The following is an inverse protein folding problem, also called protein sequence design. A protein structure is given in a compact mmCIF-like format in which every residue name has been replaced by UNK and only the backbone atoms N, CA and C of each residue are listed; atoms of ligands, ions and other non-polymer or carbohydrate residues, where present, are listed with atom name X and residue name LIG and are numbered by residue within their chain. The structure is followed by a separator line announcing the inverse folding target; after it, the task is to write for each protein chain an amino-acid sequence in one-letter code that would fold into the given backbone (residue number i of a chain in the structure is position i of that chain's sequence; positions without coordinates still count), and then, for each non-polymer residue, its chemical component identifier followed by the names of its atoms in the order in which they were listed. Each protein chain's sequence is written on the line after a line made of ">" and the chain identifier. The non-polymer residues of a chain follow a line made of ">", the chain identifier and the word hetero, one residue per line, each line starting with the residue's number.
data_IF_666737948242
#
_entry.id   IF_666737948242
#
_cell.length_a   1.000
_cell.length_b   1.000
_cell.length_c   1.000
_cell.angle_alpha   90.00
_cell.angle_beta   90.00
_cell.angle_gamma   90.00
#
_symmetry.space_group_name_H-M   'P 1'
#
loop_
_entity.id
_entity.type
_entity.pdbx_description
1 polymer ?
#
# COMPACT_ATOMS: atom_id res chain seq x y z
N UNK A 1 36.65 30.19 26.04
CA UNK A 1 35.20 29.93 26.40
C UNK A 1 34.63 28.72 25.47
N UNK A 2 33.99 28.05 26.62
CA UNK A 2 33.39 27.63 27.62
C UNK A 2 32.86 26.40 27.68
N UNK A 3 33.39 25.48 28.49
CA UNK A 3 32.89 24.17 29.03
C UNK A 3 31.17 24.48 29.85
N UNK A 4 30.20 24.01 29.67
CA UNK A 4 28.88 23.98 30.66
C UNK A 4 29.43 23.17 31.86
N UNK A 5 28.35 23.62 32.90
CA UNK A 5 29.50 23.10 34.55
C UNK A 5 28.70 21.73 34.91
N UNK A 6 29.21 21.25 35.36
CA UNK A 6 28.75 20.39 36.62
C UNK A 6 27.39 21.32 37.75
N UNK A 7 26.26 20.40 38.14
CA UNK A 7 25.17 20.02 39.50
C UNK A 7 25.43 18.81 39.42
N UNK A 8 25.77 18.48 41.11
CA UNK A 8 25.71 19.01 42.10
C UNK A 8 25.38 18.09 43.18
N UNK A 9 25.62 17.59 43.85
CA UNK A 9 25.99 16.36 44.95
C UNK A 9 24.68 16.56 45.47
N UNK A 10 24.03 15.14 46.51
CA UNK A 10 23.01 14.95 46.99
C UNK A 10 23.77 13.80 48.11
N UNK A 11 23.59 13.84 49.18
CA UNK A 11 24.69 12.87 49.86
C UNK A 11 23.33 11.42 50.27
N UNK A 12 24.45 10.60 50.31
CA UNK A 12 24.03 8.78 50.65
C UNK A 12 23.43 9.03 52.31
N UNK A 13 22.00 8.12 52.13
CA UNK A 13 21.84 7.18 53.04
C UNK A 13 20.77 6.27 52.47
N UNK A 14 21.38 5.07 52.69
CA UNK A 14 21.04 3.39 53.05
C UNK A 14 19.57 3.16 52.30
N UNK A 15 19.37 2.42 51.23
CA UNK A 15 18.58 1.07 51.48
C UNK A 15 19.15 0.08 50.60
N UNK A 16 18.93 -1.24 51.68
CA UNK A 16 19.63 -2.21 51.04
C UNK A 16 19.15 -3.07 49.89
N UNK A 17 19.90 -3.67 49.51
CA UNK A 17 19.93 -4.48 47.96
C UNK A 17 19.05 -5.82 47.97
N UNK A 18 18.25 -5.95 46.81
CA UNK A 18 17.71 -7.27 47.01
C UNK A 18 18.89 -7.97 45.60
N UNK A 19 19.14 -9.29 46.35
CA UNK A 19 20.30 -10.29 45.55
C UNK A 19 19.13 -10.52 44.36
N UNK A 20 20.14 -10.73 43.00
CA UNK A 20 19.65 -12.11 42.51
C UNK A 20 20.68 -13.45 41.99
N UNK A 21 20.19 -14.37 42.16
CA UNK A 21 22.01 -15.28 41.99
C UNK A 21 22.66 -15.27 40.25
N UNK A 22 23.62 -15.69 40.22
CA UNK A 22 24.89 -15.63 39.20
C UNK A 22 24.72 -17.40 39.23
N UNK A 23 24.89 -17.63 37.81
CA UNK A 23 24.97 -19.08 36.76
C UNK A 23 25.60 -19.93 37.58
N UNK A 24 25.52 -21.35 37.33
CA UNK A 24 25.94 -22.38 38.14
C UNK A 24 27.35 -23.06 36.85
N UNK A 25 28.92 -23.25 37.93
CA UNK A 25 29.88 -23.49 37.24
C UNK A 25 30.18 -25.31 36.82
N UNK A 26 30.64 -25.74 36.48
CA UNK A 26 30.86 -26.98 35.16
C UNK A 26 31.34 -27.94 36.02
N UNK A 27 30.40 -29.02 36.65
CA UNK A 27 30.37 -30.38 36.92
C UNK A 27 29.60 -31.53 36.34
N UNK A 28 28.56 -31.04 34.95
CA UNK A 28 27.47 -32.26 34.24
C UNK A 28 28.57 -32.26 32.82
N UNK A 29 30.12 -32.75 32.28
CA UNK A 29 30.06 -32.60 30.71
C UNK A 29 31.39 -33.55 31.27
N UNK A 30 30.78 -35.12 30.95
CA UNK A 30 31.37 -36.00 30.11
C UNK A 30 30.15 -37.43 29.70
N UNK A 31 30.26 -37.33 28.31
CA UNK A 31 29.79 -38.46 27.79
C UNK A 31 29.66 -38.27 26.40
N UNK A 32 30.90 -38.27 25.49
CA UNK A 32 31.71 -38.26 24.43
C UNK A 32 30.84 -37.19 23.18
N UNK A 33 31.68 -36.24 22.46
CA UNK A 33 33.26 -36.75 21.98
C UNK A 33 32.77 -36.83 20.62
N UNK A 34 33.14 -35.87 19.65
CA UNK A 34 34.65 -35.41 18.68
C UNK A 34 33.90 -34.32 17.80
N UNK A 35 34.45 -33.52 17.05
CA UNK A 35 34.59 -32.33 16.45
C UNK A 35 35.13 -33.45 14.85
N UNK A 36 34.22 -32.26 13.42
CA UNK A 36 34.82 -31.84 12.47
C UNK A 36 34.33 -32.93 11.21
N UNK A 37 34.49 -32.18 10.07
CA UNK A 37 34.68 -32.44 9.08
C UNK A 37 33.34 -32.86 7.57
N UNK A 38 33.16 -32.00 7.01
CA UNK A 38 32.12 -31.95 5.80
C UNK A 38 32.56 -33.73 4.96
N UNK A 39 31.49 -34.26 4.12
CA UNK A 39 31.23 -34.86 2.88
C UNK A 39 30.21 -34.60 2.29
N UNK A 40 31.05 -34.98 0.85
CA UNK A 40 29.83 -34.02 -0.24
C UNK A 40 28.70 -35.67 -0.28
N UNK A 41 27.47 -35.21 -1.48
CA UNK A 41 27.05 -36.05 -2.66
C UNK A 41 26.50 -36.85 -1.92
N UNK A 42 25.10 -37.24 -2.45
CA UNK A 42 25.00 -38.28 -3.53
C UNK A 42 23.17 -38.27 -3.87
N UNK A 43 22.39 -38.08 -4.87
CA UNK A 43 21.43 -37.93 -5.13
C UNK A 43 20.54 -39.19 -4.95
N UNK A 44 19.07 -39.29 -4.44
CA UNK A 44 18.52 -40.33 -5.02
C UNK A 44 17.30 -39.70 -5.51
N UNK A 45 17.32 -40.28 -6.58
CA UNK A 45 15.60 -39.93 -8.11
C UNK A 45 14.48 -40.61 -7.34
N UNK A 46 13.19 -40.47 -7.87
CA UNK A 46 12.00 -40.39 -7.99
C UNK A 46 11.36 -42.07 -7.82
N UNK A 47 10.62 -42.36 -7.06
CA UNK A 47 9.85 -44.08 -7.36
C UNK A 47 7.87 -43.01 -8.06
N UNK A 48 7.72 -43.50 -8.82
CA UNK A 48 6.24 -43.77 -9.39
C UNK A 48 5.51 -44.46 -9.06
N UNK A 49 4.56 -44.47 -8.90
CA UNK A 49 3.25 -45.05 -9.07
C UNK A 49 2.81 -45.80 -7.27
N UNK A 50 1.23 -46.06 -6.78
CA UNK A 50 -0.08 -45.77 -7.61
C UNK A 50 -0.82 -45.24 -6.69
N UNK A 51 -2.06 -45.31 -7.15
CA UNK A 51 -3.45 -45.05 -7.14
C UNK A 51 -4.25 -45.08 -5.30
N UNK A 52 -4.79 -44.24 -5.25
CA UNK A 52 -6.19 -45.05 -4.14
C UNK A 52 -7.18 -43.29 -4.06
N UNK A 53 -7.94 -42.95 -5.11
CA UNK A 53 -8.65 -41.69 -4.45
C UNK A 53 -10.39 -42.24 -4.15
N UNK A 54 -11.00 -42.51 -3.56
CA UNK A 54 -12.37 -42.82 -2.67
C UNK A 54 -12.62 -41.42 -3.32
N UNK A 55 -14.76 -41.77 -4.06
CA UNK A 55 -15.00 -40.90 -4.72
C UNK A 55 -16.26 -40.01 -3.48
N UNK A 56 -16.06 -39.21 -4.00
CA UNK A 56 -17.56 -38.49 -4.27
C UNK A 56 -17.76 -37.34 -4.46
N UNK A 57 -18.63 -38.25 -5.88
CA UNK A 57 -19.44 -37.53 -6.86
C UNK A 57 -20.19 -36.03 -6.25
N UNK A 58 -20.25 -35.13 -7.02
CA UNK A 58 -20.78 -33.90 -7.18
C UNK A 58 -21.18 -33.45 -8.53
N UNK A 59 -22.27 -33.92 -9.49
CA UNK A 59 -22.66 -33.27 -10.64
C UNK A 59 -22.00 -31.74 -11.66
N UNK A 60 -21.57 -31.70 -12.02
CA UNK A 60 -20.84 -30.92 -13.24
C UNK A 60 -21.84 -31.09 -14.08
N UNK A 61 -22.81 -30.01 -14.17
CA UNK A 61 -23.21 -29.92 -15.60
C UNK A 61 -22.68 -29.47 -16.67
N UNK A 62 -21.90 -29.73 -17.59
CA UNK A 62 -21.46 -28.59 -18.84
C UNK A 62 -22.53 -28.48 -19.77
N UNK A 63 -22.59 -27.65 -20.40
CA UNK A 63 -23.26 -26.96 -21.31
C UNK A 63 -22.03 -25.74 -22.09
N UNK A 64 -21.22 -26.27 -23.17
CA UNK A 64 -20.75 -25.42 -24.07
C UNK A 64 -20.49 -26.19 -25.58
N UNK A 65 -20.39 -26.07 -26.36
CA UNK A 65 -20.62 -24.18 -27.05
C UNK A 65 -21.70 -24.19 -28.31
N UNK A 66 -21.68 -23.13 -28.43
CA UNK A 66 -21.99 -22.35 -29.63
C UNK A 66 -21.62 -21.23 -29.85
N UNK A 67 -20.99 -20.82 -31.50
CA UNK A 67 -20.45 -19.55 -31.61
C UNK A 67 -21.16 -19.01 -32.58
N UNK A 68 -21.30 -17.45 -31.85
CA UNK A 68 -22.28 -16.80 -32.63
C UNK A 68 -21.88 -15.22 -32.04
N UNK A 69 -20.83 -14.44 -33.13
CA UNK A 69 -20.70 -12.73 -32.97
C UNK A 69 -22.21 -12.28 -32.91
N UNK A 70 -22.72 -11.26 -31.93
CA UNK A 70 -23.62 -10.75 -31.95
C UNK A 70 -24.03 -9.65 -30.32
N UNK A 71 -23.37 -8.47 -30.90
CA UNK A 71 -23.70 -7.50 -30.15
C UNK A 71 -24.70 -7.69 -28.53
N UNK A 72 -24.21 -7.19 -27.42
CA UNK A 72 -24.40 -7.07 -26.06
C UNK A 72 -25.40 -6.06 -25.99
N UNK A 73 -26.97 -5.83 -26.72
CA UNK A 73 -27.91 -4.63 -26.28
C UNK A 73 -29.08 -5.44 -25.51
N UNK A 74 -29.43 -7.15 -25.69
CA UNK A 74 -30.60 -7.80 -24.98
C UNK A 74 -30.71 -8.61 -24.26
N UNK A 75 -29.54 -7.91 -23.14
CA UNK A 75 -29.91 -8.75 -21.59
C UNK A 75 -30.20 -7.82 -20.47
N UNK A 76 -30.70 -6.92 -20.75
CA UNK A 76 -30.98 -6.01 -19.83
C UNK A 76 -32.95 -5.90 -19.84
N UNK A 77 -33.51 -7.05 -20.34
CA UNK A 77 -35.09 -6.61 -19.98
C UNK A 77 -35.86 -7.58 -19.58
N UNK A 78 -35.27 -8.74 -19.05
CA UNK A 78 -35.53 -9.99 -18.37
C UNK A 78 -35.86 -10.12 -17.12
N UNK A 79 -35.55 -9.28 -16.29
CA UNK A 79 -35.39 -9.29 -14.78
C UNK A 79 -36.21 -8.23 -14.41
N UNK A 80 -37.60 -7.53 -14.81
CA UNK A 80 -37.92 -6.67 -14.28
C UNK A 80 -39.41 -7.08 -14.19
N UNK A 81 -39.93 -8.12 -14.07
CA UNK A 81 -41.16 -8.78 -13.77
C UNK A 81 -41.57 -9.87 -12.85
N UNK A 82 -40.79 -9.86 -12.24
CA UNK A 82 -41.04 -11.18 -11.00
C UNK A 82 -41.55 -10.77 -9.48
N UNK A 83 -42.52 -10.55 -8.89
CA UNK A 83 -43.10 -10.32 -7.80
C UNK A 83 -41.98 -10.60 -6.63
N UNK A 84 -41.30 -9.77 -6.19
CA UNK A 84 -40.82 -10.01 -4.42
C UNK A 84 -41.30 -10.17 -3.14
N UNK A 85 -40.93 -11.85 -3.14
CA UNK A 85 -41.66 -11.96 -1.87
C UNK A 85 -40.21 -12.61 -1.16
N UNK A 86 -39.80 -12.33 0.75
CA UNK A 86 -39.04 -12.57 0.77
C UNK A 86 -37.72 -12.85 1.26
N UNK A 87 -37.40 -11.32 2.24
CA UNK A 87 -35.85 -11.66 2.34
C UNK A 87 -34.57 -11.12 1.40
N UNK A 88 -34.49 -10.40 1.57
CA UNK A 88 -33.03 -9.55 0.72
C UNK A 88 -32.81 -8.45 1.47
N UNK A 89 -31.46 -8.38 2.17
CA UNK A 89 -31.36 -6.88 3.20
C UNK A 89 -30.46 -6.37 2.12
N UNK A 90 -30.82 -5.83 0.75
CA UNK A 90 -30.07 -5.52 -0.03
C UNK A 90 -30.66 -4.15 -0.81
N UNK A 91 -31.71 -3.69 0.02
CA UNK A 91 -32.17 -2.24 -0.74
C UNK A 91 -31.73 -0.67 -0.74
N UNK A 92 -30.84 -0.93 -0.02
CA UNK A 92 -29.88 -0.04 -0.21
C UNK A 92 -28.81 0.40 -1.17
N UNK A 93 -28.44 -1.14 -1.70
CA UNK A 93 -26.90 -1.36 -2.26
C UNK A 93 -27.52 -1.07 -3.95
N UNK A 94 -28.99 -1.88 -4.16
CA UNK A 94 -29.68 -2.02 -5.57
C UNK A 94 -29.65 -0.43 -5.91
N UNK A 95 -30.43 0.38 -4.92
CA UNK A 95 -31.00 1.44 -5.30
C UNK A 95 -29.91 2.93 -5.85
N UNK A 96 -28.36 2.90 -5.03
CA UNK A 96 -27.56 3.27 -5.42
C UNK A 96 -26.47 3.40 -6.85
N UNK A 97 -27.04 2.24 -7.32
CA UNK A 97 -26.29 1.93 -9.07
C UNK A 97 -27.58 2.85 -9.64
N UNK A 98 -27.98 2.45 -9.72
CA UNK A 98 -29.75 3.05 -10.15
C UNK A 98 -29.83 4.77 -10.89
N UNK A 99 -28.94 5.37 -10.15
CA UNK A 99 -29.34 6.94 -9.77
C UNK A 99 -27.70 7.67 -10.10
N UNK A 100 -27.00 7.12 -10.32
CA UNK A 100 -25.40 7.86 -10.66
C UNK A 100 -25.37 7.93 -12.27
N UNK A 101 -25.47 9.95 -12.53
CA UNK A 101 -25.08 9.88 -13.77
C UNK A 101 -23.51 9.24 -13.94
N UNK A 102 -23.06 9.05 -15.22
CA UNK A 102 -21.61 8.87 -15.49
C UNK A 102 -21.34 10.21 -15.13
N UNK A 103 -20.03 10.26 -14.36
CA UNK A 103 -19.11 10.87 -13.93
C UNK A 103 -18.42 11.46 -15.31
N UNK A 104 -19.00 12.61 -15.82
CA UNK A 104 -18.10 12.99 -17.05
C UNK A 104 -16.67 13.20 -16.23
N UNK A 105 -15.55 12.72 -16.24
CA UNK A 105 -14.31 13.05 -16.14
C UNK A 105 -13.77 14.29 -16.69
N UNK A 106 -14.18 15.47 -16.50
CA UNK A 106 -13.33 16.95 -17.35
C UNK A 106 -14.18 17.31 -18.70
N UNK A 107 -14.41 18.11 -18.95
CA UNK A 107 -14.68 18.12 -20.46
C UNK A 107 -13.47 17.39 -21.33
N UNK A 108 -13.92 17.15 -22.43
CA UNK A 108 -12.58 16.32 -23.32
C UNK A 108 -11.87 17.97 -23.57
N UNK A 109 -10.21 17.83 -23.69
CA UNK A 109 -9.52 19.06 -23.64
C UNK A 109 -9.72 19.36 -25.31
N UNK A 110 -10.68 20.77 -25.38
CA UNK A 110 -10.51 22.00 -26.16
C UNK A 110 -8.69 21.84 -26.89
N UNK A 111 -8.64 21.93 -28.10
CA UNK A 111 -7.51 21.18 -28.38
C UNK A 111 -6.38 22.23 -28.10
N UNK A 112 -6.93 23.63 -27.50
CA UNK A 112 -6.18 25.13 -27.85
C UNK A 112 -5.80 25.52 -26.31
N UNK A 113 -6.24 24.77 -25.56
CA UNK A 113 -5.43 25.12 -23.84
C UNK A 113 -4.04 24.54 -23.74
N UNK A 114 -2.57 25.14 -24.02
CA UNK A 114 -1.34 24.55 -23.23
C UNK A 114 -1.39 24.71 -21.75
N UNK A 115 -1.68 24.04 -21.34
CA UNK A 115 -1.46 24.01 -20.22
C UNK A 115 -0.37 23.15 -19.04
N UNK A 116 0.85 23.63 -20.20
CA UNK A 116 2.26 22.81 -19.57
C UNK A 116 2.36 23.58 -17.93
N UNK A 117 2.03 23.52 -17.16
CA UNK A 117 2.53 23.62 -16.02
C UNK A 117 3.86 23.86 -16.05
N UNK A 118 4.66 24.86 -15.97
CA UNK A 118 6.02 25.01 -16.17
C UNK A 118 7.09 24.40 -14.68
N UNK A 119 7.85 23.93 -14.65
CA UNK A 119 8.36 23.34 -13.11
C UNK A 119 9.15 24.61 -12.59
N UNK A 120 9.46 24.61 -11.39
CA UNK A 120 10.63 25.15 -10.87
C UNK A 120 11.24 24.86 -11.26
N UNK A 121 12.49 26.20 -11.21
CA UNK A 121 13.77 26.18 -11.89
C UNK A 121 14.61 25.07 -11.26
N UNK A 122 14.80 24.77 -9.63
CA UNK A 122 15.15 23.90 -9.28
C UNK A 122 14.92 22.17 -9.81
N UNK A 123 13.92 21.94 -10.09
CA UNK A 123 13.29 20.53 -10.55
C UNK A 123 13.58 20.25 -11.93
N UNK A 124 14.13 19.30 -12.00
CA UNK A 124 14.63 18.54 -13.37
C UNK A 124 13.40 18.24 -14.05
N UNK A 125 13.65 18.46 -15.10
CA UNK A 125 12.96 18.06 -16.32
C UNK A 125 12.02 16.74 -16.55
N UNK A 126 13.52 15.58 -16.23
CA UNK A 126 13.21 14.73 -16.64
C UNK A 126 13.24 13.55 -15.82
N UNK A 127 13.27 14.02 -14.41
CA UNK A 127 12.82 13.39 -13.51
C UNK A 127 11.41 13.71 -12.85
N UNK A 128 10.65 14.84 -13.08
CA UNK A 128 10.30 15.77 -12.30
C UNK A 128 10.88 16.06 -10.87
N UNK A 129 11.42 15.81 -10.79
CA UNK A 129 12.40 16.08 -9.25
C UNK A 129 13.63 17.00 -9.09
N UNK A 130 14.01 17.00 -7.96
CA UNK A 130 15.01 17.99 -7.82
C UNK A 130 16.43 17.30 -8.17
N UNK A 131 16.17 15.96 -7.93
CA UNK A 131 17.32 15.06 -8.26
C UNK A 131 17.17 15.01 -10.22
N UNK A 132 18.63 14.92 -10.85
CA UNK A 132 18.62 14.33 -11.97
C UNK A 132 18.17 12.56 -12.17
N UNK A 133 17.67 12.10 -13.09
CA UNK A 133 17.29 10.92 -13.71
C UNK A 133 18.62 10.08 -13.64
N UNK A 134 18.29 8.79 -12.69
CA UNK A 134 19.79 7.96 -12.76
C UNK A 134 19.90 7.12 -14.04
N UNK A 135 20.55 7.45 -14.68
CA UNK A 135 21.20 6.71 -15.74
C UNK A 135 21.59 4.85 -15.56
N UNK A 136 21.27 4.16 -16.54
CA UNK A 136 21.66 2.86 -16.36
C UNK A 136 23.17 2.39 -16.84
N UNK A 137 23.79 3.30 -17.06
CA UNK A 137 25.56 2.92 -17.08
C UNK A 137 26.18 3.96 -16.06
N UNK A 138 24.89 4.40 -14.99
CA UNK A 138 26.22 4.65 -13.76
C UNK A 138 25.70 3.72 -12.84
N UNK A 139 25.36 2.83 -12.70
CA UNK A 139 24.94 1.93 -11.91
C UNK A 139 25.97 1.15 -11.63
N UNK A 140 25.87 0.36 -10.88
CA UNK A 140 26.82 -1.34 -10.31
C UNK A 140 26.02 -2.35 -10.91
N UNK A 141 26.50 -3.75 -10.77
CA UNK A 141 25.29 -5.12 -11.96
C UNK A 141 23.99 -4.85 -11.17
N UNK A 142 23.90 -4.31 -10.07
CA UNK A 142 23.13 -4.71 -8.68
C UNK A 142 21.61 -3.58 -9.40
N UNK A 143 22.24 -2.40 -9.28
CA UNK A 143 21.21 -1.23 -9.99
C UNK A 143 21.23 -1.46 -10.93
N UNK A 144 21.99 -1.81 -11.85
CA UNK A 144 21.70 -2.41 -13.49
C UNK A 144 20.66 -3.63 -13.56
N UNK A 145 20.75 -4.38 -12.94
CA UNK A 145 19.28 -4.92 -12.89
C UNK A 145 17.76 -4.97 -12.51
N UNK A 146 18.17 -3.81 -11.53
CA UNK A 146 16.79 -3.10 -10.88
C UNK A 146 16.34 -2.54 -11.74
N UNK A 147 17.19 -1.47 -12.57
CA UNK A 147 16.58 -0.44 -13.70
C UNK A 147 16.35 -1.60 -14.71
N UNK A 148 16.70 -2.31 -15.11
CA UNK A 148 16.24 -3.25 -16.27
C UNK A 148 15.14 -4.17 -16.26
N UNK A 149 14.82 -4.20 -15.13
CA UNK A 149 13.52 -4.73 -14.47
C UNK A 149 12.47 -4.04 -14.37
N UNK A 150 12.79 -2.97 -14.36
CA UNK A 150 12.14 -1.52 -14.51
C UNK A 150 11.77 -0.76 -15.56
N UNK A 151 12.41 -0.71 -16.92
CA UNK A 151 12.45 -0.57 -17.90
C UNK A 151 12.02 -1.13 -18.93
N UNK A 152 11.91 -2.54 -18.70
CA UNK A 152 12.06 -3.65 -19.78
C UNK A 152 10.25 -3.35 -20.56
N UNK A 153 10.36 -4.11 -22.07
CA UNK A 153 8.84 -3.79 -23.03
C UNK A 153 7.71 -4.17 -22.02
N UNK A 154 6.54 -3.23 -21.98
CA UNK A 154 5.66 -4.14 -21.27
C UNK A 154 5.57 -3.58 -19.55
N UNK A 155 6.39 -2.96 -18.95
CA UNK A 155 7.09 -2.98 -17.75
C UNK A 155 6.02 -1.96 -16.95
N UNK A 156 4.65 -1.92 -15.93
CA UNK A 156 4.29 -0.87 -16.06
C UNK A 156 4.65 0.07 -14.60
N UNK A 157 5.89 -0.66 -14.55
CA UNK A 157 7.06 0.19 -13.11
C UNK A 157 8.12 1.42 -13.88
N UNK A 158 7.86 1.10 -15.51
CA UNK A 158 8.31 2.50 -16.00
C UNK A 158 8.06 4.13 -15.56
N UNK A 159 6.88 4.47 -15.18
CA UNK A 159 5.93 5.16 -14.75
C UNK A 159 7.02 5.41 -13.57
N UNK A 160 7.27 4.79 -12.46
CA UNK A 160 7.59 4.36 -11.48
C UNK A 160 8.96 5.43 -11.22
N UNK A 161 9.60 5.62 -12.47
CA UNK A 161 11.19 6.21 -12.30
C UNK A 161 11.19 7.99 -12.45
N UNK A 162 9.85 8.05 -12.51
CA UNK A 162 9.33 9.70 -12.23
C UNK A 162 8.70 9.62 -10.52
N UNK A 163 8.79 8.83 -9.82
CA UNK A 163 8.41 8.40 -8.50
C UNK A 163 9.52 7.99 -7.73
N UNK A 164 8.91 7.30 -6.84
CA UNK A 164 9.64 6.68 -5.72
C UNK A 164 10.94 5.75 -6.13
N UNK A 165 10.72 4.78 -7.13
CA UNK A 165 11.66 4.56 -7.97
C UNK A 165 12.56 4.77 -8.06
N UNK A 166 12.89 6.00 -9.19
CA UNK A 166 13.52 6.86 -9.24
C UNK A 166 14.68 7.32 -7.92
N UNK A 167 13.82 7.72 -7.29
CA UNK A 167 14.86 7.83 -5.87
C UNK A 167 15.76 6.95 -5.31
N UNK A 168 14.84 5.63 -5.47
CA UNK A 168 15.98 4.61 -5.32
C UNK A 168 16.82 4.12 -5.91
N UNK A 169 16.83 4.55 -7.03
CA UNK A 169 17.97 4.31 -7.92
C UNK A 169 19.59 4.78 -7.64
N UNK A 170 19.10 6.17 -6.86
CA UNK A 170 19.96 6.20 -6.55
C UNK A 170 21.21 5.82 -4.94
N UNK A 171 19.93 4.80 -4.21
CA UNK A 171 21.08 3.98 -3.39
C UNK A 171 20.67 2.45 -4.07
N UNK A 172 20.91 1.94 -4.74
CA UNK A 172 20.87 0.56 -5.52
C UNK A 172 20.68 -0.55 -4.37
N UNK A 173 21.69 -0.44 -3.31
CA UNK A 173 21.60 -1.71 -2.34
C UNK A 173 20.35 -1.35 -1.66
N UNK A 174 19.68 -1.03 -1.30
CA UNK A 174 17.83 -0.62 -0.95
C UNK A 174 17.17 -0.67 -1.79
N UNK A 175 17.23 -0.55 -3.04
CA UNK A 175 16.22 -0.59 -4.25
C UNK A 175 15.35 -2.03 -4.03
N UNK A 176 15.76 -3.22 -3.99
CA UNK A 176 15.43 -4.35 -3.52
C UNK A 176 14.24 -4.95 -2.80
N UNK A 177 14.72 -4.18 -1.53
CA UNK A 177 14.10 -4.87 -0.16
C UNK A 177 12.60 -3.63 -0.41
N UNK A 178 12.78 -2.10 -0.90
CA UNK A 178 11.73 -1.44 -0.26
C UNK A 178 11.27 -1.60 -1.34
N UNK A 179 11.27 -2.34 -3.15
CA UNK A 179 10.41 -2.48 -3.91
C UNK A 179 9.93 -3.96 -2.99
N UNK A 180 10.21 -4.73 -2.34
CA UNK A 180 9.33 -6.50 -2.02
C UNK A 180 9.03 -5.34 -1.02
N UNK A 181 8.86 -4.54 -0.29
CA UNK A 181 8.21 -4.28 1.00
C UNK A 181 6.93 -3.44 0.54
N UNK A 182 6.89 -2.57 -0.56
CA UNK A 182 5.98 -2.00 -1.18
C UNK A 182 5.13 -2.58 -2.02
N UNK A 183 5.44 -3.83 -2.86
CA UNK A 183 4.80 -4.56 -3.90
C UNK A 183 4.14 -5.56 -2.52
N UNK A 184 4.79 -5.94 -1.72
CA UNK A 184 3.62 -6.83 -0.57
C UNK A 184 2.58 -6.36 0.14
N UNK A 185 3.07 -5.13 0.81
CA UNK A 185 2.35 -4.22 1.24
C UNK A 185 0.89 -3.82 0.62
N UNK A 186 1.08 -3.64 -1.18
CA UNK A 186 -0.31 -3.24 -2.07
C UNK A 186 -1.11 -4.77 -2.26
N UNK A 187 0.33 -5.61 -2.88
CA UNK A 187 -0.51 -6.95 -3.33
C UNK A 187 -0.28 -7.66 -2.54
N UNK A 188 -0.33 -8.38 -1.75
CA UNK A 188 0.08 -9.24 -0.87
C UNK A 188 -1.35 -8.87 -0.01
N UNK A 189 -2.67 -10.08 0.23
CA UNK A 189 -3.60 -9.92 1.08
C UNK A 189 -3.14 -10.61 2.56
N UNK A 190 -2.51 -9.31 2.97
CA UNK A 190 -2.30 -9.43 5.01
C UNK A 190 -4.01 -9.59 5.16
N UNK A 191 -5.52 -9.50 4.37
CA UNK A 191 -6.78 -9.08 5.06
C UNK A 191 -7.51 -7.86 4.98
N UNK A 192 -6.43 -6.84 4.39
CA UNK A 192 -6.77 -5.73 4.44
C UNK A 192 -7.25 -6.03 2.39
N UNK A 193 -8.74 -5.81 1.95
CA UNK A 193 -8.52 -5.70 0.86
C UNK A 193 -8.60 -4.57 -0.22
N UNK A 194 -8.35 -4.92 -1.55
CA UNK A 194 -8.07 -3.93 -2.32
C UNK A 194 -8.50 -2.16 -2.19
N UNK A 195 -10.10 -2.20 -1.91
CA UNK A 195 -10.21 -0.61 -1.49
C UNK A 195 -9.83 -0.95 -0.52
N UNK A 196 -10.01 -1.06 0.57
CA UNK A 196 -9.59 -0.76 1.72
C UNK A 196 -7.80 -0.45 1.75
N UNK A 197 -7.16 -0.76 0.99
CA UNK A 197 -5.80 -0.70 1.38
C UNK A 197 -5.75 0.94 -0.05
N UNK A 198 -6.68 0.68 -0.81
CA UNK A 198 -5.95 2.27 -1.62
C UNK A 198 -7.19 3.73 -1.06
N UNK A 199 -7.80 3.57 -0.18
CA UNK A 199 -8.70 4.03 0.87
C UNK A 199 -7.43 4.19 1.64
N UNK A 200 -6.74 3.86 2.38
CA UNK A 200 -5.67 3.53 3.25
C UNK A 200 -4.25 4.91 2.79
N UNK A 201 -4.10 4.58 1.43
CA UNK A 201 -3.72 5.27 1.02
C UNK A 201 -3.54 6.70 0.70
N UNK A 202 -4.43 6.81 0.06
CA UNK A 202 -5.28 8.57 0.14
C UNK A 202 -5.28 8.90 1.49
N UNK A 203 -5.76 8.63 2.48
CA UNK A 203 -5.99 8.83 3.71
C UNK A 203 -4.27 9.46 3.76
N UNK A 204 -3.52 8.81 3.89
CA UNK A 204 -2.16 9.10 4.40
C UNK A 204 -1.14 10.05 2.84
N UNK A 205 -1.77 9.76 1.61
CA UNK A 205 -1.39 11.07 1.31
C UNK A 205 -2.20 12.92 1.27
N UNK A 206 -3.42 12.51 1.68
CA UNK A 206 -4.11 13.91 2.07
C UNK A 206 -3.24 14.57 2.99
N UNK A 207 -3.49 13.14 4.12
CA UNK A 207 -2.61 13.52 5.82
C UNK A 207 -1.66 14.17 5.82
N UNK A 208 -0.80 14.25 4.34
CA UNK A 208 0.95 14.70 4.33
C UNK A 208 0.37 15.58 3.36
N UNK A 209 -1.08 16.22 2.71
CA UNK A 209 -1.03 17.26 1.81
C UNK A 209 0.16 16.65 0.12
N UNK A 210 0.27 15.65 -0.09
CA UNK A 210 1.12 15.10 -0.92
C UNK A 210 0.54 14.83 -2.34
N UNK A 211 0.62 15.91 -3.41
CA UNK A 211 -0.04 15.94 -4.59
C UNK A 211 0.01 14.67 -5.38
N UNK A 212 1.37 14.55 -5.43
CA UNK A 212 1.83 13.34 -6.57
C UNK A 212 1.52 11.87 -6.20
N UNK A 213 1.34 11.66 -5.04
CA UNK A 213 0.89 10.22 -4.62
C UNK A 213 -1.08 10.14 -4.47
N UNK A 214 -1.80 11.56 -4.47
CA UNK A 214 -2.92 11.43 -3.98
C UNK A 214 -3.18 11.61 -5.92
N UNK A 215 -2.56 12.46 -6.76
CA UNK A 215 -3.19 12.11 -8.19
C UNK A 215 -2.62 10.70 -8.64
N UNK A 216 -1.72 10.51 -8.32
CA UNK A 216 -1.26 8.90 -8.67
C UNK A 216 -2.47 7.58 -8.18
N UNK A 217 -3.02 7.86 -7.21
CA UNK A 217 -3.75 7.05 -6.44
C UNK A 217 -5.49 7.07 -6.26
N UNK A 218 -5.64 8.44 -7.00
CA UNK A 218 -7.33 8.54 -7.05
C UNK A 218 -8.04 8.05 -8.30
N UNK A 219 -7.50 7.39 -9.23
CA UNK A 219 -8.08 6.56 -9.87
C UNK A 219 -7.84 5.35 -9.84
N UNK A 220 -6.54 5.29 -8.83
CA UNK A 220 -6.33 3.70 -8.45
C UNK A 220 -7.73 2.95 -7.38
N UNK A 221 -7.66 3.98 -6.38
CA UNK A 221 -9.17 4.08 -5.88
C UNK A 221 -10.06 3.52 -6.47
N UNK A 222 -10.46 4.34 -7.36
CA UNK A 222 -12.10 4.40 -8.24
C UNK A 222 -11.98 2.87 -8.94
N UNK A 223 -10.41 2.31 -9.50
CA UNK A 223 -10.44 0.89 -10.18
C UNK A 223 -10.51 -0.24 -9.31
N UNK A 224 -10.18 0.46 -8.14
CA UNK A 224 -10.51 -0.96 -7.03
C UNK A 224 -11.69 -0.65 -6.78
N UNK A 225 -12.74 -0.19 -6.80
CA UNK A 225 -14.55 -0.24 -6.45
C UNK A 225 -14.42 0.44 -5.02
N UNK A 226 -13.69 1.82 -4.86
CA UNK A 226 -13.65 2.51 -3.72
C UNK A 226 -15.24 3.47 -4.13
N UNK A 227 -15.68 3.69 -3.34
CA UNK A 227 -16.68 4.33 -3.29
C UNK A 227 -16.17 6.28 -3.56
N UNK A 228 -16.60 7.16 -4.95
CA UNK A 228 -16.22 8.13 -5.17
C UNK A 228 -16.77 8.99 -4.18
N UNK A 229 -17.66 8.93 -3.36
CA UNK A 229 -18.30 9.93 -1.85
C UNK A 229 -17.11 9.46 -1.15
N UNK A 230 -16.57 9.24 -0.98
CA UNK A 230 -15.38 8.54 0.17
C UNK A 230 -14.21 9.33 0.23
N UNK A 231 -13.66 9.20 -1.89
CA UNK A 231 -12.51 9.93 -2.15
C UNK A 231 -12.52 11.37 -1.80
N UNK A 232 -13.99 11.79 -2.28
CA UNK A 232 -14.30 13.44 -1.73
C UNK A 232 -14.33 13.87 -0.56
N UNK A 233 -15.09 12.45 0.66
CA UNK A 233 -14.47 13.01 2.18
C UNK A 233 -13.51 13.48 2.33
N UNK A 234 -12.01 12.24 1.90
CA UNK A 234 -10.70 12.53 2.25
C UNK A 234 -10.49 14.03 1.25
N UNK A 235 -10.51 13.85 0.41
CA UNK A 235 -9.77 15.17 -0.58
C UNK A 235 -9.99 16.67 0.48
N UNK A 236 -11.62 16.37 0.41
CA UNK A 236 -12.41 17.91 1.00
C UNK A 236 -12.35 18.06 3.02
N UNK A 237 -11.67 16.65 3.55
CA UNK A 237 -11.39 17.13 5.03
C UNK A 237 -13.28 16.96 5.54
N UNK A 238 -14.14 16.34 4.53
CA UNK A 238 -15.61 16.47 5.45
C UNK A 238 -15.53 15.61 6.55
N UNK A 239 -17.36 16.09 6.83
CA UNK A 239 -17.86 14.84 8.02
C UNK A 239 -17.66 13.82 7.12
N UNK A 240 -17.65 12.70 8.35
CA UNK A 240 -17.98 11.46 8.12
C UNK A 240 -19.52 10.54 8.59
N UNK A 241 -20.27 11.44 8.36
CA UNK A 241 -21.91 11.22 8.42
C UNK A 241 -22.18 9.64 7.05
N UNK A 242 -22.88 9.09 7.60
CA UNK A 242 -22.93 7.56 6.68
C UNK A 242 -21.94 7.09 6.36
N UNK A 243 -20.49 7.17 6.38
CA UNK A 243 -19.71 6.20 6.20
C UNK A 243 -19.79 5.20 7.06
N UNK A 244 -19.29 3.79 6.34
CA UNK A 244 -19.40 2.41 6.93
C UNK A 244 -18.03 2.41 8.11
N UNK A 245 -18.24 1.45 9.19
CA UNK A 245 -17.44 1.77 9.91
C UNK A 245 -15.92 1.64 10.51
N UNK A 246 -15.90 0.45 9.06
CA UNK A 246 -14.43 0.16 8.89
C UNK A 246 -13.98 1.22 8.02
N UNK A 247 -14.61 2.05 7.24
CA UNK A 247 -14.14 3.29 6.80
C UNK A 247 -13.62 4.38 7.56
N UNK A 248 -14.58 4.75 8.15
CA UNK A 248 -14.13 5.62 9.28
C UNK A 248 -13.40 5.63 9.85
N UNK A 249 -13.11 4.23 10.69
CA UNK A 249 -12.03 3.95 11.35
C UNK A 249 -10.82 4.30 10.76
N UNK A 250 -10.68 4.05 9.48
CA UNK A 250 -9.11 3.87 8.64
C UNK A 250 -9.32 5.34 8.39
N UNK A 251 -10.24 6.30 8.20
CA UNK A 251 -10.01 7.65 8.12
C UNK A 251 -9.75 8.75 9.63
N UNK A 252 -10.31 8.30 10.37
CA UNK A 252 -10.49 9.09 12.07
C UNK A 252 -8.75 8.40 12.51
N UNK A 253 -8.63 7.34 12.20
CA UNK A 253 -6.79 7.22 12.96
C UNK A 253 -5.99 8.14 11.62
N UNK A 254 -6.33 7.86 10.60
CA UNK A 254 -5.07 8.73 10.04
C UNK A 254 -5.52 10.21 9.99
N UNK A 255 -6.39 10.93 10.31
CA UNK A 255 -6.62 12.26 10.70
C UNK A 255 -6.16 12.72 12.06
N UNK A 256 -6.76 11.69 13.03
CA UNK A 256 -5.42 12.00 14.33
C UNK A 256 -3.80 11.36 14.16
N UNK A 257 -3.51 10.44 13.30
CA UNK A 257 -2.06 10.66 13.02
C UNK A 257 -0.94 11.03 12.62
N UNK A 258 -1.95 11.87 11.18
CA UNK A 258 -1.04 12.99 10.74
C UNK A 258 -1.23 14.30 11.26
N UNK A 259 -2.26 14.45 11.81
CA UNK A 259 -3.02 15.93 12.54
C UNK A 259 -2.71 15.76 13.59
N UNK A 260 -2.65 15.23 14.66
CA UNK A 260 -2.17 16.01 16.09
C UNK A 260 -1.03 14.12 16.20
N UNK A 261 -0.55 13.55 15.18
CA UNK A 261 0.62 12.98 15.21
C UNK A 261 0.22 12.28 16.79
N UNK A 262 -0.66 11.82 17.07
CA UNK A 262 -0.84 10.69 18.24
C UNK A 262 -2.57 10.37 17.51
N UNK A 263 -2.52 8.68 18.00
CA UNK A 263 -3.89 8.03 18.06
C UNK A 263 -4.28 7.88 19.50
N UNK A 264 -5.42 8.39 19.43
CA UNK A 264 -6.15 8.28 20.83
C UNK A 264 -6.81 6.67 21.21
N UNK A 265 -6.54 6.38 22.36
CA UNK A 265 -6.48 5.19 23.14
C UNK A 265 -8.43 4.93 22.43
N UNK A 266 -9.54 5.76 22.31
CA UNK A 266 -10.53 5.32 21.75
C UNK A 266 -10.45 5.12 20.03
N UNK A 267 -10.08 5.82 19.54
CA UNK A 267 -9.74 5.78 18.44
C UNK A 267 -9.05 4.15 17.92
N UNK A 268 -7.74 3.72 18.47
CA UNK A 268 -7.02 2.61 18.77
C UNK A 268 -8.04 1.94 19.00
N UNK A 269 -8.82 1.73 19.77
CA UNK A 269 -9.68 0.29 20.45
C UNK A 269 -10.62 0.05 19.45
N UNK A 270 -11.38 0.91 19.13
CA UNK A 270 -12.28 1.45 17.57
C UNK A 270 -11.79 0.72 16.38
N UNK A 271 -10.43 1.40 15.84
CA UNK A 271 -9.67 0.09 14.90
C UNK A 271 -9.95 -0.89 14.80
N UNK A 272 -8.96 -1.20 16.22
CA UNK A 272 -8.89 -3.10 16.59
C UNK A 272 -9.80 -3.77 16.41
N UNK A 273 -10.88 -3.29 17.15
CA UNK A 273 -12.59 -4.16 17.12
C UNK A 273 -12.79 -4.25 15.78
N UNK A 274 -12.48 -3.12 15.12
CA UNK A 274 -12.88 -3.50 13.42
C UNK A 274 -12.53 -4.36 12.64
N UNK A 275 -11.36 -4.12 12.81
CA UNK A 275 -9.98 -4.45 12.06
C UNK A 275 -9.47 -5.81 12.45
N UNK A 276 -9.18 -6.08 13.75
CA UNK A 276 -8.61 -6.74 14.35
C UNK A 276 -7.23 -6.55 14.18
N UNK A 277 -6.04 -7.45 14.69
CA UNK A 277 -5.02 -6.96 14.70
C UNK A 277 -4.19 -7.48 13.80
N UNK A 278 -4.23 -8.50 12.79
CA UNK A 278 -3.59 -8.24 11.53
C UNK A 278 -3.64 -7.24 10.42
N UNK A 279 -5.12 -7.01 10.25
CA UNK A 279 -5.75 -5.71 9.13
C UNK A 279 -5.17 -4.01 9.54
N UNK A 280 -5.41 -4.03 11.11
CA UNK A 280 -4.58 -3.07 11.70
C UNK A 280 -3.34 -2.94 11.79
N UNK A 281 -2.47 -3.70 11.92
CA UNK A 281 -1.23 -3.52 11.77
C UNK A 281 -0.83 -3.17 9.91
N UNK A 282 -1.30 -3.97 9.25
CA UNK A 282 -1.15 -4.04 7.76
C UNK A 282 -1.51 -2.36 7.36
N UNK A 283 -2.64 -1.71 8.39
CA UNK A 283 -2.68 -0.81 7.78
C UNK A 283 -1.78 0.44 8.23
N UNK A 284 -1.33 0.05 8.89
CA UNK A 284 -0.68 1.21 9.96
C UNK A 284 1.30 0.95 8.97
N UNK A 285 1.41 -0.04 8.49
CA UNK A 285 2.43 -0.43 7.75
C UNK A 285 2.07 0.17 6.26
N UNK A 286 1.15 0.08 5.84
CA UNK A 286 1.04 0.63 4.55
C UNK A 286 0.57 2.14 4.97
N UNK A 287 0.47 3.02 5.59
CA UNK A 287 0.56 3.99 6.21
C UNK A 287 1.88 4.81 6.62
N UNK A 288 2.49 3.95 6.80
CA UNK A 288 3.97 4.45 7.61
C UNK A 288 4.64 4.01 6.30
N UNK A 289 4.44 3.15 5.31
CA UNK A 289 5.01 3.35 3.91
C UNK A 289 4.97 4.23 2.83
N UNK A 290 3.61 4.53 2.87
CA UNK A 290 3.52 5.64 2.08
C UNK A 290 3.45 7.21 2.56
N UNK A 291 3.95 7.10 4.13
CA UNK A 291 4.68 8.44 4.83
C UNK A 291 6.03 8.76 4.26
N UNK A 292 6.49 7.34 4.21
CA UNK A 292 8.17 7.52 3.45
C UNK A 292 8.21 7.88 2.27
N UNK A 293 7.11 7.53 1.44
CA UNK A 293 6.69 8.07 0.02
C UNK A 293 6.56 9.51 -0.19
N UNK A 294 5.25 10.07 0.49
CA UNK A 294 5.09 11.83 1.04
C UNK A 294 6.59 12.22 1.29
N UNK A 295 7.10 12.19 2.31
CA UNK A 295 8.40 12.23 2.67
C UNK A 295 9.63 12.79 1.63
N UNK A 296 9.88 11.83 0.98
CA UNK A 296 10.56 11.40 -0.15
C UNK A 296 10.13 12.60 -1.48
N UNK A 297 9.03 12.73 -1.43
CA UNK A 297 8.11 13.72 -2.64
C UNK A 297 8.26 15.09 -2.16
N UNK A 298 8.10 15.29 -0.80
CA UNK A 298 8.18 17.08 0.04
C UNK A 298 9.83 17.12 0.01
N UNK A 299 10.56 16.15 0.27
CA UNK A 299 12.18 16.75 0.41
C UNK A 299 12.03 17.00 -0.98
N UNK A 300 12.16 16.08 -2.29
CA UNK A 300 12.48 16.46 -4.06
C UNK A 300 11.64 17.41 -4.59
N UNK A 301 10.55 17.79 -4.04
CA UNK A 301 9.34 18.45 -4.82
C UNK A 301 9.77 18.08 -5.92
N UNK A 302 8.73 16.45 -5.44
CA UNK A 302 8.76 16.01 -6.67
C UNK A 302 7.33 16.19 -7.57
N UNK A 303 7.26 16.89 -8.75
CA UNK A 303 5.98 17.06 -9.76
C UNK A 303 5.18 16.38 -9.75
N UNK A 304 3.91 16.59 -10.03
CA UNK A 304 3.24 15.90 -10.84
C UNK A 304 3.34 16.50 -12.33
N UNK A 305 3.80 15.10 -13.65
CA UNK A 305 4.41 15.62 -14.63
C UNK A 305 3.24 16.87 -15.60
N UNK A 306 4.03 18.00 -16.28
CA UNK A 306 3.11 18.71 -17.24
C UNK A 306 1.61 18.75 -17.56
N UNK A 307 1.41 17.28 -18.11
CA UNK A 307 0.21 16.77 -19.03
C UNK A 307 -0.87 16.41 -18.03
N UNK A 308 -0.46 16.13 -16.79
CA UNK A 308 -1.36 15.40 -15.73
C UNK A 308 -1.96 16.68 -15.21
N UNK A 309 -3.11 16.26 -14.78
CA UNK A 309 -3.84 17.36 -14.16
C UNK A 309 -3.65 17.34 -12.52
N UNK A 310 -3.21 17.64 -11.74
CA UNK A 310 -2.89 17.88 -9.89
C UNK A 310 -4.68 17.79 -9.66
N UNK A 311 -4.85 16.55 -8.92
CA UNK A 311 -6.24 16.04 -8.18
C UNK A 311 -6.31 16.79 -7.24
N UNK A 312 -5.57 16.83 -6.26
CA UNK A 312 -5.83 17.10 -4.93
C UNK A 312 -5.61 18.74 -4.53
N UNK A 313 -6.31 19.41 -3.85
CA UNK A 313 -6.43 21.27 -3.20
C UNK A 313 -5.45 21.04 -2.14
N UNK A 314 -4.69 21.78 -2.53
CA UNK A 314 -3.77 21.72 -1.60
C UNK A 314 -3.43 23.38 -0.68
N UNK A 315 -3.59 23.60 0.27
CA UNK A 315 -3.66 25.37 1.29
C UNK A 315 -2.32 25.74 0.65
#
# INVERSE_FOLDING_TARGET
>A
MTCWPSRGEIPCATMREPTSPAPPTPEVMMRIGFAGKVCAGAAVTPAKNAAATNGQKMSLCMTEPERGAGSGKAAIESCARAPCNRRCYTRRVCNRRLNMKPRVWGNEPTPDTPTTRAYPPDVNRDSSSRLPPVRREDLDETGQRAYDAMTAEGSKLRASLRGPTGFWLHLPEVIEHVRELNWSLRNREFGLARPLRELTILVTARGNDCQKEWTAHEMHALDAGLDPELIDIIKDRKPLDGVAETEAAIIVFGRELFGAKKVSSATYAQALKVLGQRRLVHMVALMSNYTMTSVIFAALDQQVAPDQVPLLPLP
#
